data_IF_783309940814
#
_entry.id   IF_783309940814
#
_cell.length_a   1.000
_cell.length_b   1.000
_cell.length_c   1.000
_cell.angle_alpha   90.00
_cell.angle_beta   90.00
_cell.angle_gamma   90.00
#
_symmetry.space_group_name_H-M   'P 1'
#
loop_
_entity.id
_entity.type
_entity.pdbx_description
1 polymer ?
#
# COMPACT_ATOMS: atom_id res chain seq x y z
N UNK A 1 -13.47 17.74 35.17
CA UNK A 1 -13.72 17.00 33.79
C UNK A 1 -12.37 17.92 32.95
N UNK A 2 -11.35 18.15 33.18
CA UNK A 2 -10.15 19.07 32.44
C UNK A 2 -8.73 18.35 32.45
N UNK A 3 -9.06 16.37 32.93
CA UNK A 3 -7.66 15.91 33.42
C UNK A 3 -7.22 14.52 32.37
N UNK A 4 -8.73 14.73 31.43
CA UNK A 4 -9.18 13.54 30.95
C UNK A 4 -7.97 13.46 29.36
N UNK A 5 -7.54 14.86 29.05
CA UNK A 5 -7.04 15.14 27.49
C UNK A 5 -5.70 15.20 27.56
N UNK A 6 -5.05 14.91 28.05
CA UNK A 6 -3.26 15.05 28.41
C UNK A 6 -2.60 13.90 28.73
N UNK A 7 -3.69 12.16 28.16
CA UNK A 7 -2.94 11.23 28.04
C UNK A 7 -3.18 10.63 26.56
N UNK A 8 -2.79 11.92 25.53
CA UNK A 8 -2.34 10.92 24.56
C UNK A 8 -1.21 10.10 24.31
N UNK A 9 -1.30 9.19 24.47
CA UNK A 9 -0.02 8.13 24.71
C UNK A 9 1.32 8.43 24.24
N UNK A 10 1.76 8.90 25.03
CA UNK A 10 3.76 9.45 24.74
C UNK A 10 3.88 8.35 24.87
N UNK A 11 4.18 7.47 24.40
CA UNK A 11 4.69 6.25 23.53
C UNK A 11 4.05 6.55 21.90
N UNK A 12 2.73 6.44 22.04
CA UNK A 12 2.50 6.80 20.31
C UNK A 12 3.06 8.13 19.87
N UNK A 13 3.05 9.46 20.64
CA UNK A 13 3.66 10.91 20.40
C UNK A 13 5.43 10.12 19.89
N UNK A 14 5.99 9.45 21.03
CA UNK A 14 7.45 9.01 20.83
C UNK A 14 7.87 8.21 19.51
N UNK A 15 7.11 7.37 19.08
CA UNK A 15 7.23 6.44 17.90
C UNK A 15 7.10 7.46 16.49
N UNK A 16 5.85 8.59 16.89
CA UNK A 16 5.40 9.09 15.81
C UNK A 16 6.88 10.54 15.34
N UNK A 17 7.32 10.93 16.66
CA UNK A 17 8.45 11.50 16.68
C UNK A 17 9.73 10.61 15.86
N UNK A 18 10.31 9.28 16.43
CA UNK A 18 11.05 8.88 15.80
C UNK A 18 10.59 8.05 14.93
N UNK A 19 10.12 7.49 14.17
CA UNK A 19 9.59 7.52 12.83
C UNK A 19 9.52 9.06 11.97
N UNK A 20 9.54 10.60 12.03
CA UNK A 20 9.49 11.66 11.47
C UNK A 20 11.37 11.43 11.46
N UNK A 21 12.18 11.04 12.94
CA UNK A 21 13.43 11.72 12.99
C UNK A 21 13.43 10.71 12.00
N UNK A 22 13.30 9.41 11.60
CA UNK A 22 13.73 8.73 10.66
C UNK A 22 13.59 8.43 9.42
N UNK A 23 12.72 9.13 9.09
CA UNK A 23 11.95 9.85 7.56
C UNK A 23 12.89 10.74 7.04
N UNK A 24 13.12 12.10 7.95
CA UNK A 24 14.36 12.98 7.76
C UNK A 24 15.71 12.09 7.30
N UNK A 25 16.31 11.16 8.35
CA UNK A 25 17.56 10.33 8.10
C UNK A 25 17.75 10.00 6.73
N UNK A 26 16.33 9.34 6.38
CA UNK A 26 15.98 8.43 5.20
C UNK A 26 16.05 9.10 3.81
N UNK A 27 15.94 10.32 3.85
CA UNK A 27 15.99 11.86 2.86
C UNK A 27 17.14 12.14 2.64
N UNK A 28 18.22 11.70 3.27
CA UNK A 28 19.42 12.34 3.62
C UNK A 28 20.57 10.97 2.78
N UNK A 29 20.11 9.95 2.83
CA UNK A 29 20.85 8.58 2.07
C UNK A 29 21.07 8.91 0.84
N UNK A 30 22.68 8.93 0.69
CA UNK A 30 22.84 10.09 -1.35
C UNK A 30 22.89 9.36 -2.22
N UNK A 31 21.96 7.90 -2.40
CA UNK A 31 21.98 6.97 -3.65
C UNK A 31 20.21 7.34 -4.18
N UNK A 32 19.61 8.19 -3.68
CA UNK A 32 17.91 8.36 -4.12
C UNK A 32 18.18 9.74 -5.14
N UNK A 33 17.95 9.23 -6.31
CA UNK A 33 17.25 10.60 -6.84
C UNK A 33 15.81 11.13 -7.30
N UNK A 34 15.18 12.34 -6.69
CA UNK A 34 14.01 12.68 -6.62
C UNK A 34 14.03 13.40 -8.59
N UNK A 35 12.42 13.20 -8.80
CA UNK A 35 12.33 13.45 -9.88
C UNK A 35 12.67 14.50 -10.61
N UNK A 36 12.24 15.77 -9.60
CA UNK A 36 13.54 17.22 -9.90
C UNK A 36 15.01 17.30 -10.61
N UNK A 37 15.45 15.65 -9.82
CA UNK A 37 16.77 15.79 -11.01
C UNK A 37 16.96 15.61 -11.99
N UNK A 38 15.89 15.05 -12.75
CA UNK A 38 16.04 14.14 -14.37
C UNK A 38 15.62 15.42 -14.73
N UNK A 39 16.11 16.79 -15.05
CA UNK A 39 15.96 17.94 -15.62
C UNK A 39 16.76 18.20 -16.83
N UNK A 40 17.14 17.10 -17.23
CA UNK A 40 17.95 17.20 -18.72
C UNK A 40 17.48 15.90 -19.47
N UNK A 41 17.34 15.75 -20.89
CA UNK A 41 17.33 15.04 -21.62
C UNK A 41 17.81 13.61 -21.75
N UNK A 42 19.13 14.07 -21.26
CA UNK A 42 20.56 12.99 -21.50
C UNK A 42 20.00 12.28 -20.00
N UNK A 43 20.09 12.97 -18.84
CA UNK A 43 19.29 12.06 -17.56
C UNK A 43 18.41 11.48 -18.04
N UNK A 44 17.41 11.85 -18.46
CA UNK A 44 15.62 11.10 -18.75
C UNK A 44 16.23 10.05 -19.43
N UNK A 45 17.27 10.29 -20.39
CA UNK A 45 17.65 9.02 -21.17
C UNK A 45 18.18 7.83 -21.12
N UNK A 46 19.11 8.14 -20.18
CA UNK A 46 19.95 7.18 -19.20
C UNK A 46 19.12 6.40 -18.07
N UNK A 47 18.40 7.13 -17.84
CA UNK A 47 17.29 6.91 -16.43
C UNK A 47 16.42 5.20 -17.74
N UNK A 48 16.43 5.60 -18.39
CA UNK A 48 14.99 4.95 -19.41
C UNK A 48 16.22 3.65 -19.65
N UNK A 49 17.02 4.09 -20.21
CA UNK A 49 18.49 2.86 -20.56
C UNK A 49 18.75 2.09 -19.23
N UNK A 50 18.65 2.79 -18.10
CA UNK A 50 19.51 1.53 -16.89
C UNK A 50 17.48 0.73 -16.56
N UNK A 51 16.29 0.98 -16.95
CA UNK A 51 15.73 0.13 -16.21
C UNK A 51 15.69 -1.20 -17.09
N UNK A 52 15.21 -2.32 -16.05
CA UNK A 52 14.91 -3.43 -16.44
C UNK A 52 13.90 -3.72 -17.29
N UNK A 53 14.21 -4.68 -18.21
CA UNK A 53 13.17 -4.60 -19.60
C UNK A 53 11.72 -4.79 -19.19
N UNK A 54 11.41 -5.48 -18.32
CA UNK A 54 9.88 -5.19 -17.70
C UNK A 54 9.68 -3.98 -17.42
N UNK A 55 9.84 -3.05 -16.82
CA UNK A 55 9.68 -1.70 -16.52
C UNK A 55 9.66 -0.91 -18.09
N UNK A 56 10.50 -1.05 -18.92
CA UNK A 56 10.24 -0.14 -20.14
C UNK A 56 8.97 -1.00 -20.73
N UNK A 57 8.81 -2.05 -20.76
CA UNK A 57 7.68 -3.12 -21.25
C UNK A 57 6.61 -2.24 -20.45
N UNK A 58 6.53 -2.14 -19.50
CA UNK A 58 5.34 -1.94 -18.68
C UNK A 58 4.79 -0.20 -19.01
N UNK A 59 5.68 0.51 -19.12
CA UNK A 59 5.82 2.62 -19.55
C UNK A 59 4.66 2.20 -20.94
N UNK A 60 5.49 1.90 -21.85
CA UNK A 60 4.85 1.59 -22.83
C UNK A 60 3.27 1.15 -23.44
N UNK A 61 2.85 -0.09 -22.07
CA UNK A 61 1.61 -0.64 -21.96
C UNK A 61 0.91 0.52 -21.20
N UNK A 62 0.78 0.96 -19.90
CA UNK A 62 0.92 1.21 -18.98
C UNK A 62 0.29 3.17 -19.44
N UNK A 63 1.26 3.41 -19.82
CA UNK A 63 1.23 5.11 -20.01
C UNK A 63 1.51 5.19 -21.65
N UNK A 64 2.22 4.85 -22.77
CA UNK A 64 1.92 5.13 -23.88
C UNK A 64 0.79 4.15 -24.75
N UNK A 65 0.60 3.54 -23.97
CA UNK A 65 -0.99 2.90 -24.61
C UNK A 65 -0.07 1.89 -25.59
N UNK A 66 0.95 1.46 -25.88
CA UNK A 66 1.05 0.75 -27.20
C UNK A 66 1.33 -1.24 -27.23
N UNK A 67 0.66 -1.20 -26.46
CA UNK A 67 0.04 -2.83 -26.40
C UNK A 67 -0.76 -3.42 -27.83
N UNK A 68 -1.21 -2.57 -28.69
CA UNK A 68 -1.61 -2.98 -29.49
C UNK A 68 -0.96 -2.92 -31.19
N UNK A 69 0.46 -2.10 -30.55
CA UNK A 69 1.71 -1.65 -31.60
C UNK A 69 2.36 -2.80 -32.35
N UNK A 70 2.80 -3.35 -33.19
CA UNK A 70 3.77 -4.45 -33.89
C UNK A 70 4.89 -3.91 -33.18
N UNK A 71 6.04 -4.64 -32.56
CA UNK A 71 6.92 -4.67 -32.51
C UNK A 71 7.85 -3.47 -31.44
N UNK A 72 6.69 -2.85 -30.37
CA UNK A 72 6.35 -1.54 -29.74
C UNK A 72 7.25 -2.32 -28.65
N UNK A 73 7.83 -3.00 -28.24
CA UNK A 73 9.08 -3.28 -27.52
C UNK A 73 10.17 -2.21 -28.21
N UNK A 74 10.31 -1.85 -29.11
CA UNK A 74 11.81 -1.59 -29.66
C UNK A 74 11.31 0.09 -29.64
N UNK A 75 10.41 0.43 -29.86
CA UNK A 75 10.02 2.17 -29.02
C UNK A 75 10.81 2.54 -28.27
N UNK A 76 11.65 3.59 -28.72
CA UNK A 76 12.48 3.91 -27.95
C UNK A 76 11.75 5.69 -27.53
N UNK A 77 11.13 5.92 -26.78
CA UNK A 77 10.16 7.41 -26.22
C UNK A 77 11.05 8.60 -26.53
N UNK A 78 10.42 9.38 -27.00
CA UNK A 78 11.08 11.26 -26.97
C UNK A 78 11.51 11.39 -26.11
N UNK A 79 11.63 12.52 -25.41
CA UNK A 79 12.49 13.21 -24.44
C UNK A 79 11.11 13.63 -23.66
N UNK A 80 10.26 14.55 -24.39
CA UNK A 80 9.06 15.06 -23.72
C UNK A 80 8.21 13.73 -23.08
N UNK A 81 8.27 12.63 -23.70
CA UNK A 81 7.40 11.28 -23.43
C UNK A 81 8.25 11.01 -21.60
N UNK A 82 9.24 10.93 -22.12
CA UNK A 82 10.24 10.95 -20.38
C UNK A 82 10.24 11.86 -19.68
N UNK A 83 9.80 12.84 -20.05
CA UNK A 83 9.46 14.05 -19.11
C UNK A 83 8.61 13.47 -18.28
N UNK A 84 7.39 13.26 -18.97
CA UNK A 84 6.21 13.59 -18.66
C UNK A 84 5.75 11.96 -17.93
N UNK A 85 6.62 11.10 -17.67
CA UNK A 85 6.89 10.09 -16.50
C UNK A 85 7.40 10.06 -15.53
N UNK A 86 7.76 10.96 -15.30
CA UNK A 86 8.43 11.98 -13.80
C UNK A 86 7.56 12.91 -13.54
N UNK A 87 6.32 13.18 -14.30
CA UNK A 87 5.02 14.33 -13.58
C UNK A 87 3.83 13.03 -13.25
N UNK A 88 3.76 12.30 -13.59
CA UNK A 88 2.81 11.28 -13.03
C UNK A 88 2.11 11.34 -11.64
N UNK A 89 1.11 11.49 -11.73
CA UNK A 89 0.77 11.46 -10.14
C UNK A 89 0.00 9.91 -10.22
N UNK A 90 -0.29 9.49 -11.15
CA UNK A 90 -1.25 8.13 -10.99
C UNK A 90 -0.39 7.14 -11.75
N UNK A 91 0.19 6.10 -11.35
CA UNK A 91 0.19 4.78 -12.48
C UNK A 91 -0.27 3.62 -11.98
N UNK A 92 -1.22 2.90 -13.40
CA UNK A 92 -1.46 1.37 -12.69
C UNK A 92 -0.90 0.80 -14.09
N UNK A 93 -0.06 -0.53 -12.89
CA UNK A 93 0.64 -1.67 -13.71
C UNK A 93 0.03 -2.86 -12.95
N UNK A 94 -1.51 -3.19 -12.65
CA UNK A 94 -2.04 -4.30 -12.47
C UNK A 94 -1.72 -5.24 -13.37
N UNK A 95 -0.85 -6.55 -12.42
CA UNK A 95 -0.64 -7.35 -13.98
C UNK A 95 -1.84 -8.47 -14.45
N UNK A 96 -1.17 -8.93 -15.08
CA UNK A 96 -2.31 -10.38 -15.90
C UNK A 96 -2.41 -10.93 -15.43
N UNK A 97 -2.18 -11.53 -14.35
CA UNK A 97 -2.55 -12.99 -13.41
C UNK A 97 -3.61 -13.34 -13.31
N UNK A 98 -3.73 -14.36 -13.31
CA UNK A 98 -5.23 -15.36 -13.03
C UNK A 98 -5.61 -15.28 -11.80
N UNK A 99 -6.65 -14.56 -10.35
CA UNK A 99 -7.20 -14.91 -9.73
C UNK A 99 -8.17 -14.91 -9.50
N UNK A 100 -9.14 -15.28 -8.47
CA UNK A 100 -10.21 -15.93 -8.18
C UNK A 100 -11.56 -14.95 -8.03
N UNK A 101 -11.00 -13.82 -7.75
CA UNK A 101 -11.17 -12.28 -6.80
C UNK A 101 -11.32 -11.07 -7.98
N UNK A 102 -11.14 -11.59 -9.49
CA UNK A 102 -10.49 -10.64 -10.37
C UNK A 102 -11.70 -10.37 -10.83
N UNK A 103 -12.28 -8.66 -10.85
CA UNK A 103 -13.74 -8.84 -11.76
C UNK A 103 -12.97 -7.78 -12.85
N UNK A 104 -11.63 -6.89 -13.06
CA UNK A 104 -11.28 -5.99 -13.95
C UNK A 104 -10.27 -6.79 -15.25
N UNK A 105 -10.19 -6.15 -16.09
CA UNK A 105 -8.76 -6.56 -17.03
C UNK A 105 -7.66 -5.83 -16.68
N UNK A 106 -6.39 -6.46 -16.94
CA UNK A 106 -5.46 -6.03 -16.40
C UNK A 106 -5.04 -4.72 -17.59
N UNK A 107 -4.45 -4.03 -16.97
CA UNK A 107 -3.54 -2.71 -17.34
C UNK A 107 -2.16 -3.38 -18.25
N UNK A 108 -1.56 -4.23 -17.88
CA UNK A 108 -0.70 -4.42 -18.42
C UNK A 108 -0.57 -5.99 -18.92
N UNK A 109 -0.33 -6.49 -20.08
CA UNK A 109 -0.35 -7.88 -20.62
C UNK A 109 0.34 -8.75 -20.02
N UNK A 110 1.73 -8.39 -18.79
CA UNK A 110 2.30 -9.94 -18.31
C UNK A 110 2.55 -9.14 -16.78
N UNK A 111 3.24 -10.23 -15.99
CA UNK A 111 3.06 -9.87 -14.17
C UNK A 111 4.88 -9.14 -13.69
N UNK A 112 5.03 -8.53 -13.31
CA UNK A 112 6.06 -7.69 -12.91
C UNK A 112 6.48 -8.59 -11.61
N UNK A 113 8.24 -8.39 -11.61
CA UNK A 113 8.48 -9.53 -10.42
C UNK A 113 8.98 -8.40 -9.10
N UNK A 114 9.04 -7.16 -9.50
CA UNK A 114 9.41 -5.67 -8.40
C UNK A 114 8.79 -4.96 -8.85
N UNK A 115 9.05 -3.70 -7.90
CA UNK A 115 8.87 -2.15 -7.93
C UNK A 115 9.92 -1.57 -8.37
N UNK A 116 11.35 -1.67 -9.08
CA UNK A 116 12.49 -1.07 -9.18
C UNK A 116 11.97 0.20 -9.88
N UNK A 117 11.40 0.22 -11.11
CA UNK A 117 11.36 1.18 -12.35
C UNK A 117 10.39 2.29 -11.22
N UNK A 118 9.84 2.48 -10.05
CA UNK A 118 9.10 3.24 -9.58
C UNK A 118 10.22 4.06 -8.48
N UNK A 119 11.21 3.88 -7.98
CA UNK A 119 11.95 4.51 -7.14
C UNK A 119 12.31 6.12 -7.56
N UNK A 120 12.02 6.29 -8.46
CA UNK A 120 12.46 7.55 -9.19
C UNK A 120 11.20 8.50 -9.30
N UNK A 121 9.83 7.80 -9.60
CA UNK A 121 8.74 8.52 -9.54
C UNK A 121 8.04 9.34 -8.59
N UNK A 122 8.80 10.29 -7.66
CA UNK A 122 8.26 10.90 -6.38
C UNK A 122 7.14 11.53 -6.28
N UNK A 123 6.68 12.00 -8.03
CA UNK A 123 5.31 12.66 -7.88
C UNK A 123 4.22 11.83 -7.44
N UNK A 124 4.23 10.74 -7.96
CA UNK A 124 3.18 9.51 -7.83
C UNK A 124 2.40 9.49 -6.38
N UNK A 125 1.79 9.64 -6.52
CA UNK A 125 0.17 9.79 -5.39
C UNK A 125 -1.08 8.39 -5.20
N UNK A 126 -1.08 8.01 -6.82
CA UNK A 126 -1.48 7.10 -6.40
C UNK A 126 -0.60 5.70 -7.65
N UNK A 127 -0.64 4.46 -6.90
CA UNK A 127 0.02 3.11 -7.32
C UNK A 127 -0.85 2.43 -7.36
N UNK A 128 -1.34 1.60 -8.29
CA UNK A 128 -1.50 0.29 -8.38
C UNK A 128 -1.02 -0.74 -9.11
N UNK A 129 -0.63 -1.92 -8.65
CA UNK A 129 -0.07 -2.96 -9.01
C UNK A 129 0.15 -3.96 -8.28
N UNK A 130 -1.39 -4.48 -7.90
CA UNK A 130 -2.37 -5.46 -7.67
C UNK A 130 -1.93 -6.78 -8.59
N UNK A 131 -2.17 -7.80 -8.92
CA UNK A 131 -2.40 -9.01 -9.41
C UNK A 131 -1.07 -9.23 -10.28
N UNK A 132 0.14 -8.96 -9.65
CA UNK A 132 1.28 -9.55 -10.10
C UNK A 132 1.91 -10.71 -9.70
N UNK A 133 2.13 -10.96 -8.87
CA UNK A 133 1.96 -12.58 -8.52
C UNK A 133 3.41 -12.55 -7.92
N UNK A 134 4.27 -11.76 -7.95
CA UNK A 134 5.55 -12.30 -7.58
C UNK A 134 6.58 -10.98 -6.92
N UNK A 135 5.97 -10.03 -6.68
CA UNK A 135 6.14 -8.44 -6.35
C UNK A 135 6.47 -9.02 -4.88
N UNK A 136 7.54 -9.12 -4.19
CA UNK A 136 8.12 -9.24 -2.22
C UNK A 136 7.99 -8.38 -1.93
N UNK A 137 8.91 -7.06 -2.15
CA UNK A 137 9.28 -5.99 -1.50
C UNK A 137 8.70 -4.96 -2.20
N UNK A 138 8.11 -4.04 -1.11
CA UNK A 138 8.23 -2.02 -1.00
C UNK A 138 9.13 -1.59 -1.75
N UNK A 139 10.09 -1.93 -1.27
CA UNK A 139 11.52 -1.17 -1.15
C UNK A 139 11.99 0.02 -2.40
N UNK A 140 11.22 0.12 -3.53
CA UNK A 140 11.11 1.07 -3.96
C UNK A 140 10.88 2.25 -4.33
N UNK A 141 9.46 2.21 -3.09
CA UNK A 141 8.18 2.95 -2.76
C UNK A 141 8.55 3.73 -1.16
N UNK A 142 9.79 3.27 -1.05
CA UNK A 142 10.67 4.17 0.59
C UNK A 142 10.30 5.49 0.24
N UNK A 143 10.97 6.72 -0.58
CA UNK A 143 11.20 8.16 -0.83
C UNK A 143 9.92 8.04 -1.79
N UNK A 144 8.99 7.79 -1.77
CA UNK A 144 7.35 8.31 -2.51
C UNK A 144 6.65 9.34 -1.70
N UNK A 145 7.57 9.72 -0.56
CA UNK A 145 6.54 10.62 0.18
C UNK A 145 4.94 11.13 0.02
N UNK A 146 4.80 11.76 -1.43
CA UNK A 146 3.93 12.01 -1.93
C UNK A 146 2.54 11.14 -2.72
N UNK A 147 2.67 9.29 -2.07
CA UNK A 147 2.01 8.67 -2.22
C UNK A 147 0.75 8.35 -1.16
N UNK A 148 -0.79 8.91 -1.92
CA UNK A 148 -1.84 8.36 -1.43
C UNK A 148 -2.70 7.32 -1.05
N UNK A 149 -2.35 6.67 -2.03
CA UNK A 149 -2.80 5.04 -2.52
C UNK A 149 -1.87 4.48 -3.08
N UNK A 150 -2.18 2.96 -2.18
CA UNK A 150 -1.06 2.18 -2.53
C UNK A 150 -2.44 0.92 -2.86
N UNK A 151 -2.04 0.34 -3.93
CA UNK A 151 -3.29 -1.07 -4.02
C UNK A 151 -2.10 -1.85 -4.59
N UNK A 152 -2.07 -3.23 -4.07
CA UNK A 152 -0.48 -4.23 -4.17
C UNK A 152 -1.17 -5.83 -3.42
N UNK A 153 -2.07 -5.97 -3.27
CA UNK A 153 -2.56 -7.42 -3.37
C UNK A 153 -2.43 -8.26 -4.44
N UNK A 154 -2.72 -9.52 -3.77
CA UNK A 154 -2.09 -10.61 -4.80
C UNK A 154 -0.75 -10.80 -5.50
N UNK A 155 0.07 -10.20 -4.28
CA UNK A 155 1.36 -10.52 -4.40
C UNK A 155 2.22 -11.23 -3.48
N UNK A 156 3.35 -11.01 -3.13
CA UNK A 156 4.40 -12.08 -2.33
C UNK A 156 4.31 -11.05 -1.22
N UNK A 157 4.42 -10.12 -1.07
CA UNK A 157 4.78 -8.62 0.00
C UNK A 157 5.07 -9.53 1.24
N UNK A 158 6.08 -9.42 1.76
CA UNK A 158 6.27 -9.71 3.87
C UNK A 158 6.46 -8.35 4.57
N UNK A 159 6.96 -7.52 3.79
CA UNK A 159 7.64 -6.49 4.76
C UNK A 159 6.65 -5.06 4.07
N UNK A 160 6.69 -4.13 5.27
CA UNK A 160 5.29 -3.14 5.30
C UNK A 160 6.29 -1.78 5.43
N UNK A 161 7.73 -2.19 6.14
CA UNK A 161 8.56 -1.34 6.34
C UNK A 161 8.79 -0.15 5.52
N UNK A 162 9.49 0.03 3.95
CA UNK A 162 9.41 0.75 3.14
C UNK A 162 8.05 1.71 3.22
N UNK A 163 6.70 1.53 4.08
CA UNK A 163 6.03 2.46 3.85
C UNK A 163 6.05 3.53 5.02
N UNK A 164 6.34 3.18 6.21
CA UNK A 164 6.63 3.86 7.44
C UNK A 164 6.93 5.33 7.03
N UNK A 165 7.62 6.08 6.63
CA UNK A 165 7.60 7.30 5.93
C UNK A 165 6.38 7.67 4.92
N UNK A 166 5.74 7.56 4.27
CA UNK A 166 4.43 7.39 3.74
C UNK A 166 3.24 8.17 3.97
N UNK A 167 3.60 8.88 5.28
CA UNK A 167 2.63 10.14 5.77
C UNK A 167 1.48 10.62 5.47
N UNK A 168 1.34 10.67 4.38
CA UNK A 168 0.43 11.01 3.21
C UNK A 168 -0.37 10.36 2.92
N UNK A 169 -0.52 8.57 3.00
CA UNK A 169 -1.10 7.33 2.53
C UNK A 169 -2.58 7.53 3.63
N UNK A 170 -3.59 7.37 2.51
CA UNK A 170 -4.83 7.22 2.72
C UNK A 170 -5.82 5.77 2.39
N UNK A 171 -5.24 5.54 1.93
CA UNK A 171 -5.40 4.26 1.21
C UNK A 171 -4.80 2.93 0.84
N UNK A 172 -4.71 1.86 1.65
CA UNK A 172 -4.11 0.75 1.29
C UNK A 172 -4.65 -0.72 1.12
N UNK A 173 -4.21 -1.11 0.16
CA UNK A 173 -4.76 -2.55 -0.03
C UNK A 173 -4.02 -3.55 -0.55
N UNK A 174 -3.41 -4.48 0.43
CA UNK A 174 -2.35 -5.32 0.87
C UNK A 174 -3.22 -6.48 0.60
N UNK A 175 -4.18 -7.29 0.41
CA UNK A 175 -4.91 -8.50 0.55
C UNK A 175 -4.01 -10.02 -0.40
N UNK A 176 -4.26 -10.77 0.35
CA UNK A 176 -3.92 -12.07 -0.26
C UNK A 176 -1.86 -11.70 -0.51
N UNK A 177 -1.64 -11.26 0.52
CA UNK A 177 0.33 -11.48 0.35
C UNK A 177 0.47 -12.26 1.36
N UNK A 178 1.45 -12.31 1.99
CA UNK A 178 2.55 -13.15 3.20
C UNK A 178 2.86 -11.93 4.62
N UNK A 179 2.40 -11.42 4.50
CA UNK A 179 2.29 -10.01 5.88
C UNK A 179 2.01 -10.79 7.04
N UNK A 180 2.73 -10.48 8.17
CA UNK A 180 2.71 -10.92 9.72
C UNK A 180 2.19 -10.06 10.16
N UNK A 181 3.22 -9.19 10.01
CA UNK A 181 3.52 -7.94 10.99
C UNK A 181 2.86 -6.08 10.33
N UNK A 182 2.17 -5.89 11.17
CA UNK A 182 1.88 -4.60 10.51
C UNK A 182 1.98 -3.49 11.62
N UNK A 183 3.42 -3.57 12.30
CA UNK A 183 3.72 -2.90 13.26
C UNK A 183 4.30 -1.48 12.02
N UNK A 184 5.04 -1.47 11.14
CA UNK A 184 5.29 -0.55 10.13
C UNK A 184 3.85 0.97 10.04
N UNK A 185 2.76 0.19 9.78
CA UNK A 185 1.53 0.75 9.65
C UNK A 185 0.98 2.28 11.05
N UNK A 186 1.64 1.81 12.04
CA UNK A 186 1.23 2.50 13.34
C UNK A 186 1.50 4.19 13.52
N UNK A 187 1.98 4.27 12.50
CA UNK A 187 2.58 5.91 12.22
C UNK A 187 1.85 6.58 10.93
N UNK A 188 0.91 5.66 10.27
CA UNK A 188 0.66 6.70 8.93
C UNK A 188 -0.82 7.14 9.51
N UNK A 189 -1.17 8.21 10.26
CA UNK A 189 -2.37 7.85 11.12
C UNK A 189 -3.38 8.57 9.72
N UNK A 190 -2.85 9.29 8.90
CA UNK A 190 -4.05 9.41 7.39
C UNK A 190 -4.72 8.52 6.78
N UNK A 191 -4.61 7.00 7.33
CA UNK A 191 -5.01 6.06 6.58
C UNK A 191 -6.44 6.04 7.04
N UNK A 192 -7.42 6.06 6.12
CA UNK A 192 -8.97 5.96 5.86
C UNK A 192 -9.58 5.00 5.55
N UNK A 193 -8.55 4.29 4.88
CA UNK A 193 -9.08 2.98 4.20
C UNK A 193 -7.66 2.09 3.97
N UNK A 194 -8.20 0.25 4.83
CA UNK A 194 -7.04 -0.11 5.05
C UNK A 194 -7.73 -1.64 4.50
N UNK A 195 -7.41 -2.42 3.35
CA UNK A 195 -7.55 -4.15 3.20
C UNK A 195 -6.27 -4.58 3.70
N UNK A 196 -6.92 -5.45 4.18
CA UNK A 196 -5.49 -6.87 4.79
C UNK A 196 -5.98 -7.91 4.74
N UNK A 197 -7.47 -8.15 3.94
CA UNK A 197 -7.98 -9.20 3.83
C UNK A 197 -9.14 -9.03 3.59
N UNK A 198 -9.76 -10.26 2.30
CA UNK A 198 -10.61 -9.57 1.85
C UNK A 198 -11.33 -11.07 1.11
N UNK A 199 -12.94 -11.09 1.16
CA UNK A 199 -13.36 -12.86 0.33
C UNK A 199 -12.83 -13.48 1.73
N UNK A 200 -12.34 -14.80 1.11
CA UNK A 200 -11.59 -15.71 1.82
C UNK A 200 -10.03 -15.69 1.65
N UNK A 201 -9.70 -14.47 1.24
CA UNK A 201 -7.95 -14.53 0.96
C UNK A 201 -7.22 -13.25 1.78
N UNK A 202 -6.47 -13.50 3.04
CA UNK A 202 -6.13 -12.57 3.42
C UNK A 202 -4.60 -12.81 4.06
N UNK A 203 -4.08 -12.18 4.93
CA UNK A 203 -2.50 -11.78 5.28
C UNK A 203 -3.15 -12.66 6.66
N UNK A 204 -1.38 -13.26 6.74
CA UNK A 204 -1.51 -14.32 8.20
C UNK A 204 -0.90 -13.46 9.58
N UNK A 205 -1.85 -12.65 9.58
CA UNK A 205 -1.25 -11.54 10.72
C UNK A 205 -1.14 -12.47 12.06
N UNK A 206 -0.15 -11.66 12.80
CA UNK A 206 0.06 -12.12 14.16
C UNK A 206 -0.68 -10.87 15.17
N UNK A 207 -0.90 -10.04 14.79
CA UNK A 207 -1.72 -9.28 15.39
C UNK A 207 -1.96 -8.05 14.68
N UNK A 208 -3.51 -7.34 15.53
CA UNK A 208 -3.63 -6.15 14.96
C UNK A 208 -3.42 -4.94 15.92
N UNK A 209 -2.63 -5.05 17.07
CA UNK A 209 -2.58 -4.01 17.98
C UNK A 209 -1.69 -2.91 17.56
N UNK A 210 -1.29 -2.79 16.12
CA UNK A 210 -0.81 -1.69 15.74
C UNK A 210 -2.28 -0.70 15.30
N UNK A 211 -3.32 -0.99 14.94
CA UNK A 211 -4.03 -0.49 14.36
C UNK A 211 -4.85 0.48 15.44
N UNK A 212 -5.04 0.68 16.34
CA UNK A 212 -5.29 1.02 17.87
C UNK A 212 -5.28 2.52 17.55
N UNK A 213 -4.04 3.18 16.69
CA UNK A 213 -3.42 4.35 16.32
C UNK A 213 -4.17 4.99 15.39
N UNK A 214 -4.17 4.07 14.52
CA UNK A 214 -5.02 4.67 13.23
C UNK A 214 -6.71 5.27 13.05
N UNK A 215 -6.27 6.39 14.31
CA UNK A 215 -7.33 7.24 14.44
C UNK A 215 -8.79 7.61 13.41
N UNK A 216 -8.47 7.86 12.52
CA UNK A 216 -8.72 8.00 10.92
C UNK A 216 -9.19 7.20 10.45
N UNK A 217 -9.35 5.79 10.50
CA UNK A 217 -9.49 4.38 9.81
C UNK A 217 -10.88 4.31 9.80
N UNK A 218 -11.59 4.70 8.43
CA UNK A 218 -13.32 4.59 8.59
C UNK A 218 -13.68 3.40 8.06
N UNK A 219 -13.22 2.47 6.60
CA UNK A 219 -13.23 1.79 6.19
C UNK A 219 -11.85 0.38 6.45
N UNK A 220 -12.01 -0.80 7.03
CA UNK A 220 -11.66 -1.67 7.85
C UNK A 220 -12.16 -3.34 7.07
N UNK A 221 -11.09 -4.29 6.29
CA UNK A 221 -11.13 -5.46 5.68
C UNK A 221 -10.33 -6.28 6.32
N UNK A 222 -10.27 -7.31 7.41
CA UNK A 222 -9.84 -7.96 8.14
C UNK A 222 -10.02 -9.49 7.83
N UNK A 223 -10.77 -9.79 6.33
CA UNK A 223 -11.35 -11.17 6.56
C UNK A 223 -9.96 -12.09 6.57
N UNK A 224 -10.60 -13.18 6.54
CA UNK A 224 -9.36 -14.23 6.75
C UNK A 224 -8.05 -14.14 7.11
N UNK A 225 -7.75 -13.35 8.27
CA UNK A 225 -6.98 -12.59 8.61
C UNK A 225 -5.95 -13.90 10.05
N UNK A 226 -6.77 -14.49 10.54
CA UNK A 226 -6.15 -15.56 10.99
C UNK A 226 -6.06 -15.09 12.63
N UNK A 227 -7.40 -13.79 13.06
CA UNK A 227 -7.53 -13.24 14.40
C UNK A 227 -8.22 -13.98 15.08
N UNK A 228 -7.65 -13.38 16.46
CA UNK A 228 -8.07 -14.44 17.42
C UNK A 228 -9.47 -13.15 18.55
N UNK A 229 -8.61 -11.94 18.51
CA UNK A 229 -9.20 -10.83 19.07
C UNK A 229 -9.30 -9.53 17.95
N UNK A 230 -10.05 -8.54 18.45
CA UNK A 230 -10.24 -7.73 17.37
C UNK A 230 -10.18 -6.35 18.87
N UNK A 231 -10.27 -6.36 19.57
CA UNK A 231 -9.95 -5.35 20.96
C UNK A 231 -8.97 -4.30 20.91
N UNK A 232 -8.71 -4.23 19.83
CA UNK A 232 -7.51 -3.07 19.42
C UNK A 232 -8.58 -2.28 18.65
N UNK A 233 -9.24 -2.68 18.18
CA UNK A 233 -10.36 -1.61 17.41
C UNK A 233 -11.15 -0.79 17.93
N UNK A 234 -11.39 -0.92 19.03
CA UNK A 234 -12.48 -0.54 19.89
C UNK A 234 -12.76 1.33 20.47
N UNK A 235 -11.06 1.91 19.85
CA UNK A 235 -10.93 3.07 20.45
C UNK A 235 -11.16 3.96 18.91
N UNK A 236 -11.27 3.70 17.55
CA UNK A 236 -11.68 3.67 16.26
C UNK A 236 -13.12 4.80 16.06
N UNK A 237 -12.96 5.88 16.72
CA UNK A 237 -14.18 6.38 16.58
C UNK A 237 -14.81 6.79 15.03
N UNK A 238 -14.29 6.51 14.08
CA UNK A 238 -14.27 7.08 13.01
C UNK A 238 -14.60 5.87 12.29
N UNK A 239 -14.42 4.51 12.88
CA UNK A 239 -14.91 3.58 11.68
C UNK A 239 -16.24 3.46 11.60
N UNK A 240 -16.26 3.37 9.89
CA UNK A 240 -17.77 3.11 9.66
C UNK A 240 -18.48 1.62 9.27
N UNK A 241 -17.48 0.92 8.61
CA UNK A 241 -17.05 -0.45 8.33
C UNK A 241 -16.17 -1.11 8.66
N UNK A 242 -16.73 -2.46 8.92
CA UNK A 242 -15.65 -3.52 9.25
C UNK A 242 -16.00 -4.68 9.21
N UNK A 243 -14.92 -5.32 8.07
CA UNK A 243 -15.23 -6.95 7.72
C UNK A 243 -14.38 -7.59 8.08
N UNK A 244 -14.53 -8.76 9.42
CA UNK A 244 -13.69 -9.10 9.95
C UNK A 244 -13.99 -11.25 10.27
N UNK A 245 -15.02 -11.37 8.88
CA UNK A 245 -15.25 -12.61 8.72
C UNK A 245 -13.69 -13.57 8.32
N UNK A 246 -14.36 -14.86 8.46
CA UNK A 246 -13.59 -16.06 7.99
C UNK A 246 -12.14 -16.26 9.07
N UNK A 247 -12.45 -15.72 10.27
CA UNK A 247 -11.28 -15.69 11.53
C UNK A 247 -11.60 -16.54 12.38
N UNK A 248 -10.58 -16.37 13.96
CA UNK A 248 -11.46 -17.29 15.20
C UNK A 248 -11.40 -16.06 16.10
N UNK A 249 -12.83 -15.16 16.08
CA UNK A 249 -12.65 -13.80 16.82
C UNK A 249 -13.25 -14.31 17.91
N UNK A 250 -13.62 -13.77 19.26
CA UNK A 250 -14.26 -14.09 20.48
C UNK A 250 -15.12 -13.09 20.59
N UNK A 251 -14.97 -12.18 20.47
CA UNK A 251 -15.51 -11.10 21.17
C UNK A 251 -15.91 -9.98 19.67
N UNK A 252 -16.97 -9.15 19.81
CA UNK A 252 -16.86 -7.94 18.88
C UNK A 252 -16.91 -6.57 20.13
N UNK A 253 -16.97 -7.29 21.12
CA UNK A 253 -16.77 -5.74 22.21
C UNK A 253 -17.76 -4.93 22.53
N UNK A 254 -17.16 -3.82 22.38
CA UNK A 254 -17.73 -2.48 22.35
C UNK A 254 -18.28 -2.11 21.13
N UNK A 255 -18.18 -2.82 19.71
CA UNK A 255 -17.80 -2.35 18.44
C UNK A 255 -19.34 -2.20 18.02
N UNK A 256 -20.51 -3.59 18.81
CA UNK A 256 -21.62 -3.73 18.44
C UNK A 256 -22.52 -2.31 18.20
N UNK A 257 -21.91 -1.50 19.91
CA UNK A 257 -23.11 -0.57 20.15
C UNK A 257 -22.34 0.94 19.47
N UNK A 258 -21.74 0.43 18.28
CA UNK A 258 -21.24 1.90 17.75
C UNK A 258 -21.40 2.48 16.57
N UNK A 259 -22.99 2.15 16.21
CA UNK A 259 -23.91 1.67 15.27
C UNK A 259 -22.68 1.78 13.62
N UNK A 260 -21.89 0.72 13.85
CA UNK A 260 -20.92 0.24 12.52
C UNK A 260 -21.45 -0.57 12.03
N UNK A 261 -20.83 -0.89 10.61
CA UNK A 261 -21.52 -1.92 9.74
C UNK A 261 -20.46 -2.84 10.20
N UNK A 262 -20.57 -4.50 10.51
CA UNK A 262 -20.01 -5.20 10.98
C UNK A 262 -20.67 -6.32 10.08
N UNK A 263 -19.01 -7.10 9.27
CA UNK A 263 -19.39 -8.02 8.76
C UNK A 263 -18.62 -9.34 9.28
N UNK A 264 -18.80 -10.38 10.31
CA UNK A 264 -17.86 -11.04 10.96
C UNK A 264 -18.67 -12.41 10.27
N UNK A 265 -18.31 -13.11 9.60
CA UNK A 265 -19.13 -14.55 9.38
C UNK A 265 -18.50 -15.38 9.35
N UNK A 266 -18.33 -16.55 9.43
CA UNK A 266 -17.49 -17.55 9.84
C UNK A 266 -16.30 -17.56 11.33
N UNK A 267 -16.96 -16.55 12.40
CA UNK A 267 -16.25 -17.02 13.34
C UNK A 267 -16.54 -17.76 14.73
N UNK A 268 -16.00 -19.15 14.55
CA UNK A 268 -16.51 -19.99 15.72
C UNK A 268 -16.56 -19.62 16.80
N UNK A 269 -15.46 -18.86 17.19
CA UNK A 269 -15.95 -18.67 18.55
C UNK A 269 -16.93 -17.78 19.01
N UNK A 270 -17.59 -16.33 17.94
CA UNK A 270 -18.21 -15.20 18.00
C UNK A 270 -19.46 -15.93 18.38
N UNK A 271 -20.08 -15.44 19.61
CA UNK A 271 -21.35 -15.75 20.04
C UNK A 271 -21.60 -17.45 20.34
N UNK A 272 -20.46 -18.08 21.17
CA UNK A 272 -20.49 -19.31 22.46
C UNK A 272 -20.72 -18.84 22.97
#
# INVERSE_FOLDING_TARGET
MKNQLKRIDQNALARFDKALALTNQMLEEGEHRPAEWFDTPEKRAQWWLDLEPQWRKAFLEAVFQLKRMANFERYQPADEELEFLFDLDELNITGSGSFRHRNNPPDISFQLSNLSGLKNLTNLKRIECDFNGLIESLEPLRHLVNLEVLWCDNNRITDLSPLMALHKLRGLCCWNNQISSIEPLAGLIQLTDLTLGLYDEGNPLESIEPLRHLINLEQLHLNACGLETISSLEKLEKLKWLEASHNDIDSLGTLEGKGIYIRARNNPRLGQ
#
